data_IF_756863154311
#
_entry.id   IF_756863154311
#
_cell.length_a   1.000
_cell.length_b   1.000
_cell.length_c   1.000
_cell.angle_alpha   90.00
_cell.angle_beta   90.00
_cell.angle_gamma   90.00
#
_symmetry.space_group_name_H-M   'P 1'
#
loop_
_entity.id
_entity.type
_entity.pdbx_description
1 polymer ?
#
# COMPACT_ATOMS: atom_id res chain seq x y z
N UNK A 1 40.28 -13.98 33.94
CA UNK A 1 41.01 -13.68 32.57
C UNK A 1 40.40 -11.80 32.97
N UNK A 2 41.52 -11.21 33.69
CA UNK A 2 41.49 -9.57 33.21
C UNK A 2 41.19 -8.83 31.84
N UNK A 3 39.57 -8.61 32.02
CA UNK A 3 39.26 -8.25 31.18
C UNK A 3 39.84 -6.65 30.51
N UNK A 4 40.81 -6.25 29.44
CA UNK A 4 41.13 -5.09 29.17
C UNK A 4 39.92 -4.10 29.48
N UNK A 5 39.90 -3.37 30.13
CA UNK A 5 39.10 -2.09 30.30
C UNK A 5 38.47 -1.47 29.34
N UNK A 6 40.05 -1.08 28.08
CA UNK A 6 39.64 -0.59 26.59
C UNK A 6 39.11 -1.25 25.90
N UNK A 7 38.92 -2.53 26.07
CA UNK A 7 38.58 -3.68 24.77
C UNK A 7 37.14 -3.46 25.32
N UNK A 8 36.45 -3.10 26.45
CA UNK A 8 34.96 -3.07 27.14
C UNK A 8 34.59 -1.79 26.70
N UNK A 9 35.41 -0.79 26.28
CA UNK A 9 35.42 0.58 26.03
C UNK A 9 34.77 0.78 24.46
N UNK A 10 35.87 0.07 23.94
CA UNK A 10 35.55 0.36 23.19
C UNK A 10 34.14 -0.95 21.78
N UNK A 11 33.63 -2.09 22.63
CA UNK A 11 32.73 -2.75 22.02
C UNK A 11 31.50 -1.98 22.41
N UNK A 12 31.43 -1.18 23.95
CA UNK A 12 30.14 -0.42 24.20
C UNK A 12 29.74 0.96 23.30
N UNK A 13 30.99 1.52 22.57
CA UNK A 13 31.18 2.36 21.70
C UNK A 13 30.60 2.01 20.07
N UNK A 14 31.65 0.68 19.74
CA UNK A 14 30.60 0.34 18.71
C UNK A 14 29.01 -0.16 18.78
N UNK A 15 28.83 -0.53 19.21
CA UNK A 15 27.39 -1.34 19.68
C UNK A 15 26.23 -0.06 19.94
N UNK A 16 26.92 1.33 20.47
CA UNK A 16 25.83 2.20 20.96
C UNK A 16 26.20 3.07 19.48
N UNK A 17 27.35 3.28 18.38
CA UNK A 17 27.08 3.45 16.60
C UNK A 17 26.00 2.59 16.08
N UNK A 18 25.87 1.64 16.23
CA UNK A 18 24.89 0.84 15.64
C UNK A 18 23.31 0.96 15.59
N UNK A 19 23.57 1.46 17.29
CA UNK A 19 21.91 2.06 17.70
C UNK A 19 21.61 2.74 17.74
N UNK A 20 22.54 3.78 17.15
CA UNK A 20 21.50 5.57 16.40
C UNK A 20 21.34 5.52 15.47
N UNK A 21 22.26 4.78 14.08
CA UNK A 21 21.70 4.90 12.96
C UNK A 21 20.60 4.42 12.04
N UNK A 22 19.88 3.56 13.33
CA UNK A 22 18.52 2.25 12.85
C UNK A 22 17.57 3.81 12.74
N UNK A 23 17.47 4.91 13.89
CA UNK A 23 15.93 5.33 13.97
C UNK A 23 16.17 6.44 13.27
N UNK A 24 17.37 7.20 12.66
CA UNK A 24 17.07 8.45 12.07
C UNK A 24 16.88 7.96 10.29
N UNK A 25 17.34 6.35 9.96
CA UNK A 25 16.96 6.05 8.48
C UNK A 25 15.54 6.17 8.56
N UNK A 26 14.80 5.39 9.31
CA UNK A 26 13.06 5.72 8.91
C UNK A 26 12.91 7.29 8.82
N UNK A 27 12.94 7.89 9.29
CA UNK A 27 12.71 9.45 9.24
C UNK A 27 12.90 9.75 7.90
N UNK A 28 14.49 9.51 7.67
CA UNK A 28 14.88 10.30 6.46
C UNK A 28 14.13 9.43 5.45
N UNK A 29 14.11 8.25 5.08
CA UNK A 29 13.90 7.19 3.72
C UNK A 29 12.25 7.85 3.56
N UNK A 30 11.62 8.27 4.70
CA UNK A 30 10.13 8.77 4.15
C UNK A 30 9.96 10.28 3.44
N UNK A 31 10.98 10.84 4.06
CA UNK A 31 10.99 12.64 3.35
C UNK A 31 11.54 12.14 2.12
N UNK A 32 12.72 11.30 1.62
CA UNK A 32 13.21 11.06 0.52
C UNK A 32 12.17 9.89 -0.43
N UNK A 33 10.77 9.54 0.13
CA UNK A 33 9.85 8.74 -0.72
C UNK A 33 9.08 10.14 -1.07
N UNK A 34 8.40 10.92 -0.23
CA UNK A 34 7.88 12.15 -1.35
C UNK A 34 8.56 12.16 -2.33
N UNK A 35 9.70 12.89 -2.35
CA UNK A 35 10.52 13.38 -3.67
C UNK A 35 10.51 12.20 -5.00
N UNK A 36 10.67 10.67 -4.38
CA UNK A 36 10.26 9.75 -5.74
C UNK A 36 8.89 9.66 -6.18
N UNK A 37 8.39 10.27 -5.68
CA UNK A 37 6.82 10.49 -6.23
C UNK A 37 6.93 11.50 -7.78
N UNK A 38 7.03 12.27 -7.50
CA UNK A 38 7.42 13.47 -8.65
C UNK A 38 7.71 12.51 -9.92
N UNK A 39 6.79 13.15 -10.67
CA UNK A 39 6.41 12.40 -12.04
C UNK A 39 6.06 10.87 -12.11
N UNK A 40 5.35 10.47 -11.42
CA UNK A 40 5.33 9.27 -11.43
C UNK A 40 4.09 8.98 -11.68
N UNK A 41 3.61 8.45 -12.66
CA UNK A 41 1.90 7.94 -13.66
C UNK A 41 1.45 7.08 -11.84
N UNK A 42 0.22 7.70 -12.07
CA UNK A 42 -0.56 6.95 -10.75
C UNK A 42 -2.00 6.96 -11.38
N UNK A 43 -2.89 5.60 -11.37
CA UNK A 43 -4.25 5.81 -11.44
C UNK A 43 -4.84 5.36 -10.27
N UNK A 44 -5.62 6.13 -10.08
CA UNK A 44 -6.54 6.18 -8.23
C UNK A 44 -8.35 5.99 -8.56
N UNK A 45 -8.62 4.92 -7.72
CA UNK A 45 -9.96 4.61 -8.16
C UNK A 45 -10.57 4.58 -6.67
N UNK A 46 -11.22 4.36 -6.66
CA UNK A 46 -12.36 4.97 -5.71
C UNK A 46 -13.98 3.96 -5.76
N UNK A 47 -14.25 3.11 -4.69
CA UNK A 47 -15.21 1.71 -3.97
C UNK A 47 -16.19 1.74 -3.33
N UNK A 48 -17.36 1.83 -3.57
CA UNK A 48 -18.55 2.31 -2.56
C UNK A 48 -18.64 1.26 -1.54
N UNK A 49 -19.45 0.89 -0.75
CA UNK A 49 -19.90 -0.24 0.47
C UNK A 49 -19.83 -1.33 -0.80
N UNK A 50 -20.79 -1.31 -1.52
CA UNK A 50 -21.28 -2.49 -2.96
C UNK A 50 -19.83 -3.13 -3.30
N UNK A 51 -18.52 -2.80 -2.95
CA UNK A 51 -17.18 -3.12 -3.51
C UNK A 51 -17.36 -3.01 -5.26
N UNK A 52 -18.10 -1.93 -5.53
CA UNK A 52 -18.20 -0.83 -6.87
C UNK A 52 -17.56 0.05 -7.48
N UNK A 53 -16.97 -0.35 -8.27
CA UNK A 53 -15.73 1.33 -8.42
C UNK A 53 -16.99 2.58 -8.77
N UNK A 54 -16.50 3.55 -7.86
CA UNK A 54 -17.08 4.56 -8.20
C UNK A 54 -16.43 5.53 -9.74
N UNK A 55 -15.52 5.74 -8.71
CA UNK A 55 -14.17 6.89 -10.14
C UNK A 55 -13.19 6.24 -10.07
N UNK A 56 -12.54 6.55 -11.39
CA UNK A 56 -11.14 6.43 -11.68
C UNK A 56 -10.48 7.70 -12.35
N UNK A 57 -9.11 8.24 -11.85
CA UNK A 57 -8.44 9.39 -11.83
C UNK A 57 -7.09 8.67 -12.25
N UNK A 58 -6.45 9.59 -13.38
CA UNK A 58 -4.88 9.54 -13.69
C UNK A 58 -4.30 10.74 -14.20
N UNK A 59 -2.99 10.28 -13.29
CA UNK A 59 -2.16 11.63 -13.52
C UNK A 59 -1.09 11.70 -12.54
N UNK A 60 0.01 12.61 -12.61
CA UNK A 60 1.52 12.53 -12.54
C UNK A 60 1.49 12.92 -10.83
N UNK A 61 2.96 12.65 -10.23
CA UNK A 61 2.88 12.75 -8.77
C UNK A 61 2.17 13.16 -7.90
N UNK A 62 1.41 11.18 -7.45
CA UNK A 62 0.37 11.76 -6.28
C UNK A 62 0.90 11.93 -4.94
N UNK A 63 -0.33 12.61 -4.36
CA UNK A 63 0.49 12.63 -2.70
C UNK A 63 -1.03 12.76 -2.01
N UNK A 64 -0.94 11.63 -0.93
CA UNK A 64 -1.99 11.24 0.35
C UNK A 64 -1.27 11.72 1.62
N UNK A 65 -2.30 12.65 2.24
CA UNK A 65 -2.24 12.92 4.02
C UNK A 65 -3.42 13.16 3.98
N UNK A 66 -3.54 12.89 5.82
CA UNK A 66 -4.73 13.17 6.32
C UNK A 66 -4.76 14.87 6.31
N UNK A 67 -5.72 15.30 6.02
CA UNK A 67 -6.23 16.48 5.98
C UNK A 67 -6.60 17.64 7.32
N UNK A 68 -5.32 18.28 7.55
CA UNK A 68 -5.55 19.02 8.87
C UNK A 68 -6.66 19.94 8.94
N UNK A 69 -7.30 19.98 8.35
CA UNK A 69 -8.14 21.24 8.52
C UNK A 69 -9.88 20.74 9.04
N UNK A 70 -9.78 19.49 9.42
CA UNK A 70 -10.60 18.97 9.83
C UNK A 70 -10.04 17.94 11.17
N UNK A 71 -9.60 18.78 11.81
CA UNK A 71 -8.56 17.61 13.03
C UNK A 71 -9.49 18.11 14.32
N UNK A 72 -9.96 17.90 15.04
CA UNK A 72 -10.24 18.20 16.34
C UNK A 72 -9.01 19.11 16.85
N UNK A 73 -9.15 20.03 17.51
CA UNK A 73 -8.01 20.87 18.54
C UNK A 73 -8.58 20.87 19.95
N UNK A 74 -7.06 20.95 20.55
CA UNK A 74 -7.30 20.85 21.52
C UNK A 74 -7.95 21.97 22.69
N UNK A 75 -8.00 22.21 24.31
CA UNK A 75 -8.24 23.74 24.56
C UNK A 75 -7.23 24.75 24.49
N UNK A 76 -5.83 24.32 23.91
CA UNK A 76 -4.77 25.23 23.61
C UNK A 76 -5.09 25.22 21.95
N UNK A 77 -5.33 25.11 21.28
CA UNK A 77 -5.62 25.19 19.58
C UNK A 77 -4.47 24.09 18.87
N UNK A 78 -4.04 22.71 19.48
CA UNK A 78 -3.18 22.53 18.76
C UNK A 78 -4.29 20.74 18.30
N UNK A 79 -3.91 20.34 16.72
CA UNK A 79 -4.68 19.69 16.20
C UNK A 79 -4.59 18.33 16.92
N UNK A 80 -4.86 17.22 17.08
CA UNK A 80 -5.34 16.01 18.06
C UNK A 80 -5.12 15.25 16.56
N UNK A 81 -4.55 15.46 15.42
CA UNK A 81 -4.49 14.70 14.27
C UNK A 81 -5.63 13.37 14.12
N UNK A 82 -6.32 13.63 14.69
CA UNK A 82 -7.61 12.70 14.57
C UNK A 82 -8.39 12.86 13.17
N UNK A 83 -8.12 13.50 12.21
CA UNK A 83 -9.16 13.48 10.86
C UNK A 83 -9.08 12.31 10.07
N UNK A 84 -10.35 11.73 9.83
CA UNK A 84 -10.58 11.08 8.75
C UNK A 84 -10.78 11.57 7.09
N UNK A 85 -10.57 12.58 6.70
CA UNK A 85 -10.48 13.14 5.59
C UNK A 85 -8.75 12.72 5.14
N UNK A 86 -9.31 12.51 3.80
CA UNK A 86 -7.84 12.64 3.02
C UNK A 86 -7.81 13.55 2.27
N UNK A 87 -6.29 14.44 1.72
CA UNK A 87 -5.94 15.51 1.03
C UNK A 87 -5.08 14.26 -0.03
N UNK A 88 -5.57 14.22 -0.88
CA UNK A 88 -5.39 13.54 -2.30
C UNK A 88 -4.87 14.58 -3.37
N UNK A 89 -3.41 14.73 -3.71
CA UNK A 89 -2.77 15.97 -4.59
C UNK A 89 -2.97 15.06 -5.90
N UNK A 90 -2.90 14.88 -7.20
CA UNK A 90 -2.83 14.12 -8.57
C UNK A 90 -2.09 15.44 -9.22
N UNK A 91 -0.83 15.90 -9.41
CA UNK A 91 -0.14 17.01 -10.27
C UNK A 91 -0.59 18.14 -9.13
N UNK A 92 -1.63 18.99 -10.28
CA UNK A 92 -1.70 20.20 -9.89
C UNK A 92 -3.40 20.31 -9.45
N UNK A 93 -4.17 19.15 -9.03
CA UNK A 93 -5.56 19.05 -8.25
C UNK A 93 -5.45 18.15 -7.25
N UNK A 94 -6.76 18.72 -6.60
CA UNK A 94 -6.65 18.44 -5.47
C UNK A 94 -7.78 17.99 -4.67
N UNK A 95 -7.86 16.34 -4.24
CA UNK A 95 -9.54 16.18 -4.03
C UNK A 95 -9.22 15.64 -2.45
N UNK A 96 -10.49 16.24 -1.69
CA UNK A 96 -10.59 15.61 -0.58
C UNK A 96 -11.75 14.43 -0.58
N UNK A 97 -11.03 13.51 0.13
CA UNK A 97 -11.85 12.25 0.06
C UNK A 97 -11.84 11.75 1.25
N UNK A 98 -13.04 11.34 1.53
CA UNK A 98 -13.72 10.64 2.87
C UNK A 98 -14.44 9.02 2.70
N UNK A 99 -14.43 8.11 3.57
CA UNK A 99 -15.65 7.07 4.12
C UNK A 99 -15.42 5.77 3.08
N UNK A 100 -14.72 6.27 2.02
CA UNK A 100 -14.90 4.86 0.70
C UNK A 100 -13.23 4.53 0.51
N UNK A 101 -13.87 3.22 0.23
CA UNK A 101 -12.03 2.76 0.01
C UNK A 101 -11.47 3.05 -1.33
N UNK A 102 -10.38 3.28 -0.91
CA UNK A 102 -9.28 4.37 -1.93
C UNK A 102 -8.19 3.06 -2.64
N UNK A 103 -7.56 3.07 -3.57
CA UNK A 103 -6.73 2.38 -4.42
C UNK A 103 -5.87 3.30 -5.26
N UNK A 104 -4.58 3.30 -5.01
CA UNK A 104 -3.74 4.38 -5.95
C UNK A 104 -2.64 3.17 -6.41
N UNK A 105 -2.70 2.90 -7.69
CA UNK A 105 -1.44 2.19 -8.01
C UNK A 105 -0.72 2.77 -8.98
N UNK A 106 0.62 2.79 -9.10
CA UNK A 106 1.40 3.28 -10.28
C UNK A 106 1.38 2.21 -11.43
N UNK A 107 1.78 3.23 -12.85
CA UNK A 107 1.76 2.71 -14.30
C UNK A 107 2.40 1.29 -13.98
N UNK A 108 1.74 0.89 -14.66
CA UNK A 108 2.88 -1.03 -14.96
C UNK A 108 2.09 -1.53 -13.94
N UNK A 109 1.48 -1.48 -12.85
CA UNK A 109 0.88 -2.34 -11.93
C UNK A 109 -0.22 -2.75 -12.62
N UNK A 110 -0.60 -3.87 -12.88
CA UNK A 110 -1.92 -4.77 -13.51
C UNK A 110 -2.98 -5.04 -12.48
N UNK A 111 -4.17 -4.41 -12.27
CA UNK A 111 -5.43 -5.21 -11.59
C UNK A 111 -5.90 -6.49 -11.97
N UNK A 112 -4.83 -7.54 -11.87
CA UNK A 112 -5.42 -9.34 -12.37
C UNK A 112 -6.55 -9.34 -11.70
N UNK A 113 -7.44 -9.06 -10.90
CA UNK A 113 -8.95 -9.13 -10.42
C UNK A 113 -9.76 -8.16 -11.18
N UNK A 114 -9.28 -7.13 -12.03
CA UNK A 114 -10.25 -6.90 -12.68
C UNK A 114 -9.96 -7.52 -14.19
N UNK A 115 -8.98 -7.41 -14.66
CA UNK A 115 -8.77 -8.78 -15.77
C UNK A 115 -9.61 -9.98 -15.53
N UNK A 116 -9.31 -10.62 -14.42
CA UNK A 116 -10.16 -11.89 -14.50
C UNK A 116 -11.48 -11.31 -14.68
N UNK A 117 -12.11 -10.87 -13.58
CA UNK A 117 -13.56 -10.30 -14.13
C UNK A 117 -13.92 -10.22 -15.44
N UNK A 118 -13.32 -9.30 -16.41
CA UNK A 118 -12.92 -9.23 -18.04
C UNK A 118 -13.15 -10.27 -18.54
N UNK A 119 -12.60 -11.27 -18.62
CA UNK A 119 -11.83 -12.10 -19.51
C UNK A 119 -13.17 -13.25 -19.16
N UNK A 120 -13.58 -13.81 -17.81
CA UNK A 120 -14.42 -15.09 -17.58
C UNK A 120 -15.65 -14.62 -17.90
N UNK A 121 -15.99 -15.35 -18.74
CA UNK A 121 -17.48 -15.95 -18.83
C UNK A 121 -17.89 -16.46 -17.65
N UNK A 122 -19.52 -16.04 -17.26
CA UNK A 122 -19.89 -15.94 -16.04
C UNK A 122 -20.17 -17.20 -15.92
N UNK A 123 -20.25 -18.42 -17.10
CA UNK A 123 -21.05 -19.76 -17.07
C UNK A 123 -19.97 -20.79 -16.56
N UNK A 124 -18.96 -20.52 -15.95
CA UNK A 124 -18.19 -21.58 -15.22
C UNK A 124 -17.94 -20.81 -13.37
N UNK A 125 -18.71 -20.39 -13.10
CA UNK A 125 -19.24 -20.56 -11.08
C UNK A 125 -18.89 -21.79 -10.88
N UNK A 126 -17.84 -21.99 -10.33
CA UNK A 126 -17.91 -22.96 -9.24
C UNK A 126 -17.74 -22.31 -8.11
N UNK A 127 -18.65 -21.88 -6.99
CA UNK A 127 -18.39 -21.43 -5.90
C UNK A 127 -17.34 -22.34 -5.12
N UNK A 128 -16.92 -23.45 -5.11
CA UNK A 128 -16.15 -24.44 -4.54
C UNK A 128 -14.69 -24.11 -4.13
N UNK A 129 -14.25 -23.25 -5.44
CA UNK A 129 -12.72 -22.85 -5.68
C UNK A 129 -12.55 -21.71 -5.37
N UNK A 130 -11.91 -21.01 -3.78
CA UNK A 130 -11.35 -19.95 -3.61
C UNK A 130 -10.85 -18.85 -4.93
N UNK A 131 -11.09 -17.56 -5.17
CA UNK A 131 -11.50 -16.77 -6.08
C UNK A 131 -9.84 -16.64 -6.36
N UNK A 132 -9.02 -16.63 -5.57
CA UNK A 132 -7.74 -16.41 -5.07
C UNK A 132 -6.92 -17.87 -6.36
N UNK A 133 -7.73 -18.50 -6.03
CA UNK A 133 -6.55 -19.85 -6.43
C UNK A 133 -7.14 -20.41 -8.07
N UNK A 134 -8.27 -19.40 -8.15
CA UNK A 134 -8.92 -19.49 -9.63
C UNK A 134 -8.22 -18.55 -10.23
N UNK A 135 -8.50 -17.41 -9.76
CA UNK A 135 -7.62 -16.13 -10.33
C UNK A 135 -6.08 -16.77 -10.92
N UNK A 136 -5.45 -17.39 -9.90
CA UNK A 136 -3.92 -17.71 -10.75
C UNK A 136 -3.80 -19.03 -11.34
N UNK A 137 -4.87 -19.96 -11.44
CA UNK A 137 -5.04 -20.72 -12.35
C UNK A 137 -5.85 -20.38 -13.85
N UNK A 138 -6.50 -19.38 -14.36
CA UNK A 138 -7.36 -18.42 -15.30
C UNK A 138 -6.24 -17.54 -15.74
N UNK A 139 -5.51 -17.24 -15.06
CA UNK A 139 -4.41 -15.78 -15.80
C UNK A 139 -3.03 -16.47 -15.44
N UNK A 140 -2.88 -17.72 -15.50
CA UNK A 140 -1.19 -18.56 -15.38
C UNK A 140 -0.40 -18.17 -15.89
N UNK A 141 0.00 -17.40 -16.92
CA UNK A 141 0.63 -16.47 -17.56
C UNK A 141 1.05 -15.24 -16.92
N UNK A 142 -0.01 -14.41 -16.12
CA UNK A 142 0.30 -13.29 -15.51
C UNK A 142 0.86 -13.38 -14.49
N UNK A 143 0.49 -14.56 -13.58
CA UNK A 143 1.15 -14.85 -12.42
C UNK A 143 2.56 -16.16 -12.27
N UNK A 144 3.03 -16.11 -14.07
CA UNK A 144 4.13 -17.10 -14.28
C UNK A 144 5.34 -16.24 -13.69
N UNK A 145 6.58 -16.63 -12.74
CA UNK A 145 7.01 -15.78 -12.33
C UNK A 145 7.32 -14.92 -11.03
N UNK A 146 5.89 -15.25 -10.67
CA UNK A 146 5.97 -14.05 -9.50
C UNK A 146 6.00 -15.02 -8.08
N UNK A 147 6.52 -14.17 -7.16
CA UNK A 147 6.68 -14.53 -6.24
C UNK A 147 5.42 -14.74 -4.82
N UNK A 148 5.19 -13.42 -5.21
CA UNK A 148 3.76 -12.94 -4.34
C UNK A 148 2.53 -12.22 -4.81
N UNK A 149 1.43 -12.62 -4.29
CA UNK A 149 0.16 -12.63 -4.53
C UNK A 149 -0.55 -11.62 -3.60
N UNK A 150 -1.08 -10.29 -3.86
CA UNK A 150 -1.40 -8.79 -3.06
C UNK A 150 -2.91 -9.14 -3.35
N UNK A 151 -3.71 -9.36 -2.55
CA UNK A 151 -5.03 -9.69 -2.64
C UNK A 151 -5.68 -8.50 -1.40
N UNK A 152 -6.57 -7.31 -2.12
CA UNK A 152 -7.20 -6.44 -1.55
C UNK A 152 -8.43 -6.77 -1.72
N UNK A 153 -9.15 -6.32 -0.48
CA UNK A 153 -10.72 -6.47 -0.13
C UNK A 153 -11.08 -5.12 0.51
N UNK A 154 -12.68 -4.85 0.27
CA UNK A 154 -12.84 -4.23 1.19
C UNK A 154 -13.06 -4.48 2.57
N UNK A 155 -13.77 -3.99 3.93
CA UNK A 155 -13.29 -4.26 5.25
C UNK A 155 -14.87 -5.24 5.53
N UNK A 156 -15.50 -5.54 4.26
CA UNK A 156 -16.29 -6.39 4.25
C UNK A 156 -15.72 -8.05 3.63
N UNK A 157 -14.46 -8.08 3.35
CA UNK A 157 -13.96 -9.29 2.74
C UNK A 157 -14.62 -9.43 1.27
N UNK A 158 -15.16 -8.42 0.52
CA UNK A 158 -15.11 -8.83 -1.00
C UNK A 158 -13.99 -8.14 -1.99
N UNK A 159 -13.45 -8.83 -2.43
CA UNK A 159 -12.38 -8.33 -3.41
C UNK A 159 -12.63 -7.49 -4.32
N UNK A 160 -11.32 -6.11 -4.11
CA UNK A 160 -11.55 -5.02 -5.13
C UNK A 160 -10.58 -5.18 -6.04
N UNK A 161 -9.17 -5.71 -5.62
CA UNK A 161 -8.24 -5.63 -6.70
C UNK A 161 -7.32 -7.18 -6.11
N UNK A 162 -5.96 -7.28 -7.30
CA UNK A 162 -5.13 -8.07 -7.25
C UNK A 162 -3.96 -7.84 -7.98
N UNK A 163 -2.55 -8.14 -7.30
CA UNK A 163 -1.71 -7.65 -8.07
C UNK A 163 -0.39 -8.74 -7.48
N UNK A 164 0.40 -8.78 -8.62
CA UNK A 164 1.33 -9.67 -8.74
C UNK A 164 2.89 -9.32 -8.26
N UNK A 165 3.83 -9.61 -7.94
CA UNK A 165 5.20 -9.45 -7.99
C UNK A 165 6.17 -10.13 -7.64
N UNK A 166 7.57 -10.26 -7.46
CA UNK A 166 8.47 -10.94 -7.21
C UNK A 166 8.87 -10.78 -5.75
N UNK A 167 8.84 -9.05 -5.81
CA UNK A 167 9.29 -8.78 -4.44
C UNK A 167 7.40 -7.27 -3.81
N UNK A 168 7.62 -7.67 -2.70
CA UNK A 168 6.70 -7.07 -1.97
C UNK A 168 6.66 -6.85 -0.37
N UNK A 169 6.82 -4.85 -0.41
CA UNK A 169 7.92 -4.43 0.99
C UNK A 169 6.37 -3.48 1.28
N UNK A 170 6.22 -3.24 2.84
CA UNK A 170 4.95 -2.81 3.16
C UNK A 170 5.98 -1.72 4.09
N UNK A 171 5.17 -0.71 4.25
CA UNK A 171 5.65 0.80 4.62
C UNK A 171 4.57 0.93 5.67
N UNK A 172 4.84 1.75 6.66
CA UNK A 172 3.92 2.52 7.43
C UNK A 172 3.38 3.74 6.72
N UNK A 173 2.53 4.25 6.90
CA UNK A 173 1.84 5.37 6.31
C UNK A 173 1.66 6.71 7.11
N UNK A 174 1.92 8.21 7.15
CA UNK A 174 1.34 8.89 7.78
C UNK A 174 -0.04 9.07 7.85
N UNK A 175 -0.90 8.08 7.26
CA UNK A 175 -2.09 9.08 6.65
C UNK A 175 -2.71 7.65 7.14
N UNK A 176 -4.10 8.21 7.90
CA UNK A 176 -4.91 7.50 8.84
C UNK A 176 -5.24 5.82 7.67
N UNK A 177 -5.37 4.82 8.31
CA UNK A 177 -6.06 3.92 7.35
C UNK A 177 -5.32 3.28 6.21
N UNK A 178 -4.47 4.07 6.21
CA UNK A 178 -3.37 3.82 4.75
C UNK A 178 -2.12 2.69 4.74
N UNK A 179 -2.21 2.17 3.78
CA UNK A 179 -1.56 1.27 3.67
C UNK A 179 -0.06 1.77 2.27
N UNK A 180 0.69 1.25 2.39
CA UNK A 180 1.73 1.81 1.21
C UNK A 180 2.25 0.25 0.96
N UNK A 181 2.16 0.07 -0.04
CA UNK A 181 2.97 -1.18 -0.96
C UNK A 181 4.02 -0.84 -1.63
N UNK A 182 4.85 -1.51 -1.97
CA UNK A 182 5.65 -1.84 -3.22
C UNK A 182 5.79 -2.78 -3.95
N UNK A 183 5.96 -3.29 -5.19
CA UNK A 183 5.87 -4.57 -5.63
C UNK A 183 6.78 -4.11 -7.20
N UNK A 184 7.92 -5.27 -6.90
CA UNK A 184 8.49 -4.70 -7.69
C UNK A 184 9.01 -3.27 -8.51
N UNK A 185 9.11 -2.46 -7.10
CA UNK A 185 9.58 -1.18 -7.40
C UNK A 185 8.59 -0.58 -7.13
N UNK A 186 7.43 -0.85 -7.66
CA UNK A 186 6.14 0.25 -8.11
C UNK A 186 5.61 0.32 -6.90
N UNK A 187 4.73 1.68 -6.78
CA UNK A 187 3.82 2.13 -5.58
C UNK A 187 2.35 1.74 -5.92
N UNK A 188 1.87 1.38 -4.56
CA UNK A 188 0.89 1.00 -4.68
C UNK A 188 0.17 0.95 -3.18
N UNK A 189 -0.70 2.31 -2.79
CA UNK A 189 -1.21 2.60 -1.82
C UNK A 189 -2.87 2.45 -1.60
N UNK A 190 -2.91 1.83 -0.53
CA UNK A 190 -4.30 1.18 -0.19
C UNK A 190 -5.08 2.00 1.10
N UNK A 191 -6.14 2.55 0.92
CA UNK A 191 -6.87 3.14 2.04
C UNK A 191 -7.88 2.73 2.24
N UNK A 192 -8.52 2.57 3.46
CA UNK A 192 -9.69 1.89 4.08
C UNK A 192 -10.01 0.00 3.33
N UNK A 193 -9.29 -0.65 2.84
CA UNK A 193 -9.06 -1.55 2.68
C UNK A 193 -8.14 -2.48 3.41
N UNK A 194 -9.01 -4.17 3.28
CA UNK A 194 -8.26 -4.93 4.08
C UNK A 194 -7.77 -5.79 2.75
N UNK A 195 -5.85 -6.31 3.20
CA UNK A 195 -5.08 -6.79 2.35
C UNK A 195 -4.33 -8.57 2.54
N UNK A 196 -4.19 -9.18 1.79
CA UNK A 196 -3.71 -10.25 1.85
C UNK A 196 -2.41 -10.47 1.09
N UNK A 197 -1.17 -10.78 1.87
CA UNK A 197 0.03 -10.87 0.74
C UNK A 197 0.79 -12.36 0.85
N UNK A 198 0.14 -13.27 0.01
CA UNK A 198 0.42 -14.82 -0.45
C UNK A 198 1.52 -15.32 -0.86
N UNK A 199 2.27 -16.13 -0.15
CA UNK A 199 3.13 -16.61 -1.02
C UNK A 199 2.69 -17.71 -2.75
N UNK A 200 2.94 -17.38 -3.60
CA UNK A 200 2.15 -17.54 -4.78
C UNK A 200 2.05 -19.27 -4.22
N UNK A 201 3.06 -19.58 -4.41
CA UNK A 201 3.38 -21.25 -4.40
C UNK A 201 2.09 -21.84 -3.81
N UNK A 202 1.42 -21.01 -2.81
CA UNK A 202 0.26 -21.44 -1.36
C UNK A 202 -1.27 -21.27 -2.35
N UNK A 203 -0.94 -21.25 -3.70
CA UNK A 203 -1.93 -20.73 -4.15
C UNK A 203 -2.31 -21.67 -5.81
N UNK A 204 -1.85 -22.68 -5.91
CA UNK A 204 -0.93 -24.06 -7.14
C UNK A 204 -2.35 -24.60 -6.43
#
# INVERSE_FOLDING_TARGET
MKWNKKLALSAVLVTSLFTLSACQSISNWWKNTKEEWIGLEMTVRTFDENSQLIDEMSGKSLSISRNEEFDSVDAEGYSNADSSVLKVTLGNYEIDHVGSSLIAAEEGLEDLFAKYQSSVDMVNYDPSIPIVNRMVSSLKNDFTGKAKVVLIRSQNGTPLATYAGDKVSLYASDAPKTSELLIDGKRLIIYRCDYTIYDRELLE
#
